data_IF_015086826442
#
_entry.id   IF_015086826442
#
_cell.length_a   1.000
_cell.length_b   1.000
_cell.length_c   1.000
_cell.angle_alpha   90.00
_cell.angle_beta   90.00
_cell.angle_gamma   90.00
#
_symmetry.space_group_name_H-M   'P 1'
#
loop_
_entity.id
_entity.type
_entity.pdbx_description
1 polymer ?
#
# COMPACT_ATOMS: atom_id res chain seq x y z
N UNK A 1 9.68 5.34 -13.65
CA UNK A 1 10.50 4.34 -12.76
C UNK A 1 9.49 3.39 -12.23
N UNK A 2 9.30 2.05 -12.85
CA UNK A 2 8.40 1.20 -12.20
C UNK A 2 8.74 0.69 -10.22
N UNK A 3 7.86 1.47 -9.77
CA UNK A 3 7.82 1.11 -8.68
C UNK A 3 7.27 -0.75 -7.94
N UNK A 4 8.56 -1.47 -8.08
CA UNK A 4 8.40 -2.59 -8.24
C UNK A 4 8.71 -2.92 -6.76
N UNK A 5 7.07 -2.82 -6.18
CA UNK A 5 6.78 -3.13 -5.13
C UNK A 5 6.87 -4.43 -4.71
N UNK A 6 7.82 -4.95 -3.75
CA UNK A 6 7.97 -6.52 -3.10
C UNK A 6 6.70 -7.15 -2.75
N UNK A 7 6.76 -8.63 -3.03
CA UNK A 7 5.50 -9.09 -3.19
C UNK A 7 4.74 -8.47 -2.07
N UNK A 8 4.87 -8.82 -0.60
CA UNK A 8 4.63 -8.57 0.78
C UNK A 8 3.81 -7.02 0.21
N UNK A 9 4.52 -6.24 -0.15
CA UNK A 9 4.12 -4.66 -0.26
C UNK A 9 2.72 -4.73 -1.35
N UNK A 10 3.04 -5.67 -2.32
CA UNK A 10 1.72 -6.05 -3.24
C UNK A 10 0.44 -6.18 -2.51
N UNK A 11 0.76 -7.18 -1.47
CA UNK A 11 -0.04 -8.13 -1.12
C UNK A 11 -1.25 -7.14 -0.09
N UNK A 12 0.05 -6.35 0.97
CA UNK A 12 -0.48 -4.91 1.58
C UNK A 12 -1.23 -4.27 1.11
N UNK A 13 -0.83 -3.73 -0.29
CA UNK A 13 -1.84 -2.64 -1.14
C UNK A 13 -2.65 -3.40 -1.48
N UNK A 14 -2.83 -4.69 -1.87
CA UNK A 14 -4.22 -5.32 -2.62
C UNK A 14 -5.43 -5.38 -1.39
N UNK A 15 -5.19 -5.98 0.03
CA UNK A 15 -5.59 -6.11 1.20
C UNK A 15 -5.59 -4.72 1.51
N UNK A 16 -5.26 -3.50 1.56
CA UNK A 16 -5.67 -2.20 1.75
C UNK A 16 -6.74 -1.93 1.29
N UNK A 17 -6.58 -1.86 -0.21
CA UNK A 17 -7.67 -1.40 -1.31
C UNK A 17 -9.27 -2.37 -1.26
N UNK A 18 -9.24 -3.39 -0.90
CA UNK A 18 -10.25 -4.26 -0.48
C UNK A 18 -10.60 -3.91 0.75
N UNK A 19 -9.98 -3.82 1.70
CA UNK A 19 -11.11 -2.95 3.07
C UNK A 19 -10.94 -1.26 3.23
N UNK A 20 -10.95 -0.72 1.94
CA UNK A 20 -11.10 0.48 1.58
C UNK A 20 -12.17 0.67 1.91
N UNK A 21 -12.53 -0.59 0.16
CA UNK A 21 -14.43 -0.43 -0.39
C UNK A 21 -14.94 -0.78 1.03
N UNK A 22 -14.65 -1.46 1.82
CA UNK A 22 -15.66 -1.72 2.85
C UNK A 22 -16.12 -0.57 4.18
N UNK A 23 -14.99 0.05 4.27
CA UNK A 23 -14.64 0.81 5.35
C UNK A 23 -13.92 2.65 4.87
N UNK A 24 -14.35 3.66 5.55
CA UNK A 24 -14.28 4.88 5.26
C UNK A 24 -12.19 5.35 5.64
N UNK A 25 -12.01 3.70 6.56
CA UNK A 25 -10.55 4.45 7.36
C UNK A 25 -9.84 2.52 7.25
N UNK A 26 -8.94 2.99 7.36
CA UNK A 26 -7.87 1.32 7.30
C UNK A 26 -6.71 1.47 7.90
N UNK A 27 -6.21 0.97 8.97
CA UNK A 27 -5.18 1.21 9.86
C UNK A 27 -4.34 0.15 9.09
N UNK A 28 -3.04 0.39 8.60
CA UNK A 28 -2.03 -0.84 7.78
C UNK A 28 -0.48 -0.40 8.80
N UNK A 29 -0.25 -1.76 9.36
CA UNK A 29 0.83 -1.65 10.15
C UNK A 29 1.85 -3.14 9.60
N UNK A 30 3.22 -2.30 9.44
CA UNK A 30 4.36 -3.42 9.21
C UNK A 30 5.40 -2.80 9.81
N UNK A 31 6.02 -3.72 10.34
CA UNK A 31 7.83 -3.58 10.45
C UNK A 31 8.54 -2.58 10.13
N UNK A 32 9.29 -1.68 10.85
CA UNK A 32 10.53 -0.84 10.80
C UNK A 32 11.46 -1.83 9.55
N UNK A 33 11.53 -1.19 8.97
CA UNK A 33 12.74 -2.02 7.48
C UNK A 33 12.10 -2.47 6.27
N UNK A 34 10.89 -2.98 6.47
CA UNK A 34 10.02 -2.93 5.55
C UNK A 34 8.75 -1.98 4.33
N UNK A 35 10.18 -0.72 4.10
CA UNK A 35 9.30 0.23 3.02
C UNK A 35 7.92 0.28 3.48
N UNK A 36 7.63 0.76 4.54
CA UNK A 36 6.41 1.52 4.68
C UNK A 36 6.11 3.35 4.13
N UNK A 37 7.22 3.67 3.72
CA UNK A 37 7.20 4.99 2.77
C UNK A 37 7.30 4.73 1.54
N UNK A 38 7.89 3.80 0.92
CA UNK A 38 7.51 3.13 -0.17
C UNK A 38 6.36 2.97 -0.72
N UNK A 39 5.63 1.43 0.38
CA UNK A 39 4.40 1.22 -0.42
C UNK A 39 3.55 2.80 -0.44
N UNK A 40 3.26 3.35 0.73
CA UNK A 40 2.62 4.79 0.71
C UNK A 40 2.64 5.32 -0.78
N UNK A 41 4.01 5.75 -0.84
CA UNK A 41 3.93 6.28 -2.19
C UNK A 41 3.29 5.62 -3.43
N UNK A 42 3.85 4.55 -3.21
CA UNK A 42 3.20 3.40 -4.38
C UNK A 42 1.35 3.69 -4.32
N UNK A 43 0.66 3.44 -3.07
CA UNK A 43 -0.26 3.84 -3.08
C UNK A 43 -1.15 5.14 -3.85
N UNK A 44 -0.33 6.48 -2.85
CA UNK A 44 -0.72 7.68 -3.16
C UNK A 44 -0.71 7.91 -4.92
N UNK A 45 0.45 7.13 -5.73
CA UNK A 45 0.40 7.33 -7.33
C UNK A 45 -0.58 6.53 -8.08
N UNK A 46 -1.25 5.98 -7.52
CA UNK A 46 -2.79 5.00 -8.09
C UNK A 46 -3.76 6.37 -8.32
N UNK A 47 -3.70 6.77 -7.40
CA UNK A 47 -4.51 8.23 -7.29
C UNK A 47 -4.65 9.40 -7.71
N UNK A 48 -2.88 9.63 -8.70
CA UNK A 48 -2.63 10.41 -9.52
C UNK A 48 -2.81 10.41 -10.93
N UNK A 49 -3.25 9.17 -11.48
CA UNK A 49 -3.19 8.82 -12.53
C UNK A 49 -4.71 9.47 -12.92
#
# INVERSE_FOLDING_TARGET
MNDTLRDYQQEMKLRLFKEWELHRSVMVQMPTGTGKTHLLAAIVREFLR
#
